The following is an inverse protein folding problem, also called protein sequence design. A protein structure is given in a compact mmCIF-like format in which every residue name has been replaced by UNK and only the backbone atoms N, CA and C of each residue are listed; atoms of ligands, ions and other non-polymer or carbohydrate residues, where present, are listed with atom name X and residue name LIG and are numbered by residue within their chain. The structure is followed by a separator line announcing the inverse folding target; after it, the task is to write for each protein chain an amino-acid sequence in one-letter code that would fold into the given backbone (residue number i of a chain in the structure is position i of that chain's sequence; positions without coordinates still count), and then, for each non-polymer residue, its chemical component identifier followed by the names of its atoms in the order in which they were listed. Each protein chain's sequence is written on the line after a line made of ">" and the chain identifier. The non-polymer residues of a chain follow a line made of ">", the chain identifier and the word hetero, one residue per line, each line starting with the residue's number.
data_IF_844730398884
#
_entry.id   IF_844730398884
#
_cell.length_a   1.000
_cell.length_b   1.000
_cell.length_c   1.000
_cell.angle_alpha   90.00
_cell.angle_beta   90.00
_cell.angle_gamma   90.00
#
_symmetry.space_group_name_H-M   'P 1'
#
loop_
_entity.id
_entity.type
_entity.pdbx_description
1 polymer ?
#
# COMPACT_ATOMS: atom_id res chain seq x y z
N UNK A 1 2.68 -16.39 -8.38
CA UNK A 1 2.57 -15.34 -9.13
C UNK A 1 4.25 -14.72 -8.41
N UNK A 2 4.70 -14.07 -9.47
CA UNK A 2 5.79 -13.17 -9.05
C UNK A 2 5.75 -11.88 -8.71
N UNK A 3 4.36 -11.41 -9.00
CA UNK A 3 4.08 -10.21 -9.07
C UNK A 3 3.83 -9.70 -7.13
N UNK A 4 4.22 -8.36 -7.34
CA UNK A 4 4.14 -7.79 -5.83
C UNK A 4 2.58 -6.97 -5.71
N UNK A 5 2.22 -6.76 -4.68
CA UNK A 5 0.47 -5.92 -4.87
C UNK A 5 1.23 -4.36 -5.50
N UNK A 6 2.02 -3.77 -4.48
CA UNK A 6 2.67 -2.60 -5.91
C UNK A 6 2.34 -2.57 -7.23
N UNK A 7 3.37 -3.58 -7.21
CA UNK A 7 3.31 -4.24 -9.36
C UNK A 7 2.11 -4.30 -10.27
N UNK A 8 1.12 -5.02 -8.83
CA UNK A 8 -0.24 -4.79 -9.91
C UNK A 8 -1.02 -3.77 -10.02
N UNK A 9 -0.81 -2.72 -8.50
CA UNK A 9 -1.73 -1.90 -8.65
C UNK A 9 -1.23 -0.82 -9.92
N UNK A 10 0.09 -0.95 -9.70
CA UNK A 10 0.38 0.05 -11.12
C UNK A 10 0.63 0.01 -12.20
N UNK A 11 0.39 -1.46 -12.62
CA UNK A 11 -0.17 -2.54 -13.42
C UNK A 11 -1.10 -1.90 -14.10
N UNK A 12 -2.18 -1.36 -12.96
CA UNK A 12 -3.66 -1.40 -13.53
C UNK A 12 -3.62 0.47 -13.37
N UNK A 13 -3.12 1.55 -13.24
CA UNK A 13 -2.82 2.85 -13.19
C UNK A 13 -3.02 3.44 -12.08
N UNK A 14 -3.25 2.57 -10.87
CA UNK A 14 -3.32 2.89 -9.32
C UNK A 14 -2.21 3.41 -8.78
N UNK A 15 -1.91 5.07 -8.81
CA UNK A 15 -0.89 5.50 -8.28
C UNK A 15 -0.94 6.78 -6.75
N UNK A 16 -2.46 6.25 -6.40
CA UNK A 16 -2.69 6.78 -5.11
C UNK A 16 -3.37 6.01 -4.52
N UNK A 17 -1.94 5.17 -3.03
CA UNK A 17 -1.95 4.42 -2.52
C UNK A 17 -2.72 4.74 -1.36
N UNK A 18 -2.15 6.03 -0.46
CA UNK A 18 -2.47 6.91 0.21
C UNK A 18 -2.34 8.07 0.39
N UNK A 19 -2.67 8.96 1.60
CA UNK A 19 -2.33 10.24 1.60
C UNK A 19 -1.01 10.31 2.77
N UNK A 20 -0.01 11.15 2.70
CA UNK A 20 0.71 11.26 3.95
C UNK A 20 0.23 11.99 5.22
N UNK A 21 0.62 11.66 6.13
CA UNK A 21 -0.14 12.04 7.51
C UNK A 21 0.14 13.45 7.90
N UNK A 22 1.34 13.65 7.26
CA UNK A 22 1.39 15.45 7.39
C UNK A 22 1.13 16.09 5.66
N UNK A 23 0.30 16.79 5.82
CA UNK A 23 0.02 17.43 4.48
C UNK A 23 -0.98 17.12 3.53
N UNK A 24 -1.47 15.46 3.70
CA UNK A 24 -2.53 15.29 2.99
C UNK A 24 -2.25 14.88 1.42
N UNK A 25 -0.67 14.34 1.21
CA UNK A 25 -0.57 14.41 -0.47
C UNK A 25 -0.27 12.85 -0.36
N UNK A 26 -0.63 12.87 -1.92
CA UNK A 26 -0.89 11.29 -2.17
C UNK A 26 0.52 11.22 -2.64
N UNK A 27 0.54 9.39 -2.08
CA UNK A 27 1.55 8.30 -2.26
C UNK A 27 1.60 7.61 -2.83
N UNK A 28 2.64 6.81 -3.71
CA UNK A 28 2.67 6.03 -4.28
C UNK A 28 3.88 5.17 -4.37
N UNK A 29 4.33 3.54 -4.63
CA UNK A 29 5.46 2.70 -4.54
C UNK A 29 6.19 4.01 -5.63
N UNK A 30 7.12 4.15 -4.45
CA UNK A 30 8.57 4.69 -5.28
C UNK A 30 9.63 3.99 -4.83
N UNK A 31 10.46 3.46 -3.93
CA UNK A 31 11.44 2.91 -3.92
C UNK A 31 11.30 1.03 -4.39
N UNK A 32 10.16 0.55 -4.47
CA UNK A 32 9.95 -0.68 -4.58
C UNK A 32 10.68 -1.82 -3.89
N UNK A 33 11.12 -1.14 -2.91
CA UNK A 33 12.47 -1.69 -1.86
C UNK A 33 12.17 -1.86 -0.23
N UNK A 34 10.65 -1.33 0.03
CA UNK A 34 10.55 -1.33 1.15
C UNK A 34 11.06 -0.56 1.90
N UNK A 35 12.18 0.61 1.72
CA UNK A 35 12.38 1.44 2.67
C UNK A 35 12.17 2.93 2.70
N UNK A 36 11.16 3.28 1.63
CA UNK A 36 10.58 4.51 1.51
C UNK A 36 9.25 4.62 2.41
N UNK A 37 8.62 3.34 2.91
CA UNK A 37 7.07 3.48 3.51
C UNK A 37 5.93 3.63 2.14
N UNK A 38 6.47 4.84 1.18
CA UNK A 38 5.01 5.25 0.36
C UNK A 38 4.13 4.26 -0.33
N UNK A 39 4.26 3.04 -0.09
CA UNK A 39 3.07 2.05 -1.18
C UNK A 39 2.56 1.38 0.09
N UNK A 40 2.33 2.06 1.44
CA UNK A 40 1.22 1.35 2.39
C UNK A 40 -0.14 1.30 2.12
N UNK A 41 -0.34 0.06 1.99
CA UNK A 41 -2.01 -0.34 1.50
C UNK A 41 -2.62 -0.96 3.25
N UNK A 42 -3.74 -1.53 3.14
CA UNK A 42 -4.48 -1.78 3.83
C UNK A 42 -4.83 -3.43 3.39
N UNK A 43 -4.16 -4.78 3.88
CA UNK A 43 -4.81 -6.01 2.96
C UNK A 43 -5.44 -6.90 3.89
N UNK A 44 -6.49 -7.79 3.68
CA UNK A 44 -7.02 -8.11 4.37
C UNK A 44 -7.32 -8.04 5.87
N UNK A 45 -7.54 -6.27 6.45
CA UNK A 45 -8.05 -5.61 7.18
C UNK A 45 -6.49 -5.41 7.97
N UNK A 46 -5.83 -5.68 7.65
CA UNK A 46 -4.44 -5.35 8.31
C UNK A 46 -3.87 -3.74 7.79
N UNK A 47 -3.46 -3.12 8.72
CA UNK A 47 -2.99 -1.51 8.33
C UNK A 47 -1.45 -1.96 8.24
N UNK A 48 -0.72 -0.70 7.62
CA UNK A 48 0.49 -0.64 7.24
C UNK A 48 1.32 -1.77 6.78
N UNK A 49 0.86 -2.72 5.78
CA UNK A 49 1.63 -3.62 4.63
C UNK A 49 1.93 -3.05 3.41
N UNK A 50 3.55 -3.23 3.73
CA UNK A 50 4.32 -2.87 2.41
C UNK A 50 3.63 -3.51 1.08
N UNK A 51 3.06 -2.44 -0.02
CA UNK A 51 2.89 -3.11 -1.02
C UNK A 51 3.66 -3.94 -1.88
N UNK A 52 5.05 -2.96 -2.14
CA UNK A 52 5.85 -3.39 -2.48
C UNK A 52 7.10 -4.69 -1.88
N UNK A 53 6.82 -5.14 -0.98
CA UNK A 53 7.00 -6.24 -0.36
C UNK A 53 6.16 -7.53 -0.13
N UNK A 54 4.74 -7.36 -0.70
CA UNK A 54 3.98 -8.43 -0.31
C UNK A 54 3.42 -9.15 -1.90
N UNK A 55 3.72 -10.08 -2.22
CA UNK A 55 3.03 -10.90 -3.38
C UNK A 55 2.12 -10.77 -3.51
N UNK A 56 0.86 -10.41 -4.35
CA UNK A 56 -0.50 -10.09 -5.00
C UNK A 56 -0.51 -12.12 -5.08
N UNK A 57 -2.17 -12.12 -4.25
CA UNK A 57 -2.79 -13.58 -4.37
C UNK A 57 -4.39 -13.30 -4.97
N UNK A 58 -5.11 -14.01 -5.24
CA UNK A 58 -6.29 -14.05 -5.52
C UNK A 58 -7.16 -14.43 -4.66
N UNK A 59 -8.08 -13.46 -4.24
CA UNK A 59 -9.26 -12.93 -3.15
C UNK A 59 -8.34 -11.94 -2.54
N UNK A 60 -7.68 -11.39 -2.48
CA UNK A 60 -6.96 -10.08 -1.68
C UNK A 60 -7.90 -9.07 -1.56
N UNK A 61 -8.17 -8.74 -0.21
CA UNK A 61 -9.11 -7.29 -0.09
C UNK A 61 -7.97 -6.13 -0.11
N UNK A 62 -7.95 -5.27 -0.71
CA UNK A 62 -7.04 -3.98 -0.51
C UNK A 62 -7.51 -3.29 -0.59
N UNK A 63 -7.51 -2.25 0.63
CA UNK A 63 -7.64 -0.74 0.16
C UNK A 63 -6.95 0.11 0.73
N UNK A 64 -6.73 1.94 0.23
CA UNK A 64 -6.18 2.94 0.65
C UNK A 64 -6.43 3.23 2.21
N UNK A 65 -4.84 3.57 2.41
CA UNK A 65 -5.11 4.27 3.92
C UNK A 65 -5.59 5.72 3.89
N UNK A 66 -5.96 6.18 5.18
CA UNK A 66 -6.63 7.29 5.55
C UNK A 66 -6.01 7.61 7.37
N UNK A 67 -5.03 8.92 6.99
CA UNK A 67 -4.73 9.25 8.40
C UNK A 67 -3.75 8.35 8.99
N UNK A 68 -3.45 8.51 10.28
CA UNK A 68 -2.61 7.30 11.02
C UNK A 68 -2.89 5.81 11.00
N UNK A 69 -2.24 4.79 11.55
CA UNK A 69 -2.45 3.90 11.64
C UNK A 69 -3.36 3.96 12.97
N UNK A 70 -4.15 3.16 13.60
CA UNK A 70 -5.29 2.85 14.75
C UNK A 70 -4.55 1.94 15.15
N UNK A 71 -4.10 1.99 16.67
CA UNK A 71 -3.86 0.91 17.55
C UNK A 71 -5.16 0.22 17.97
N UNK A 72 -5.16 -1.06 18.03
CA UNK A 72 -6.33 -1.47 18.90
C UNK A 72 -5.93 -1.34 20.12
N UNK A 73 -6.45 -1.40 21.09
CA UNK A 73 -6.25 -1.27 22.30
C UNK A 73 -6.15 -2.65 23.40
#
# INVERSE_FOLDING_TARGET
>A
SHVTVAAALLGEGIIRLRNSVVGDQPRAPYCLMGICFECLVTIDGVQNRQACMTPVANGMIISSQTGARQVEP
#
